data_IF_250308434121
#
_entry.id   IF_250308434121
#
_cell.length_a   1.000
_cell.length_b   1.000
_cell.length_c   1.000
_cell.angle_alpha   90.00
_cell.angle_beta   90.00
_cell.angle_gamma   90.00
#
_symmetry.space_group_name_H-M   'P 1'
#
loop_
_entity.id
_entity.type
_entity.pdbx_description
1 polymer ?
#
# COMPACT_ATOMS: atom_id res chain seq x y z
N UNK A 1 -7.58 -11.80 23.09
CA UNK A 1 -7.25 -11.26 22.14
C UNK A 1 -8.17 -10.66 20.86
N UNK A 2 -8.86 -11.52 20.95
CA UNK A 2 -9.84 -11.06 19.50
C UNK A 2 -10.44 -9.54 19.89
N UNK A 3 -11.06 -9.19 20.87
CA UNK A 3 -11.66 -7.96 21.17
C UNK A 3 -10.84 -6.96 20.67
N UNK A 4 -9.55 -7.04 21.43
CA UNK A 4 -8.56 -6.09 21.67
C UNK A 4 -8.11 -6.02 20.54
N UNK A 5 -7.71 -6.84 19.33
CA UNK A 5 -7.37 -6.98 17.70
C UNK A 5 -7.98 -5.91 16.91
N UNK A 6 -9.41 -6.74 16.99
CA UNK A 6 -10.36 -5.92 15.99
C UNK A 6 -11.58 -4.91 16.34
N UNK A 7 -11.42 -5.07 17.49
CA UNK A 7 -12.95 -4.02 18.32
C UNK A 7 -12.18 -2.83 18.72
N UNK A 8 -10.75 -2.60 18.78
CA UNK A 8 -10.35 -1.40 20.23
C UNK A 8 -9.04 -1.09 18.75
N UNK A 9 -7.98 -1.89 18.35
CA UNK A 9 -6.96 -1.61 17.92
C UNK A 9 -7.04 -0.70 16.28
N UNK A 10 -7.91 -1.06 15.64
CA UNK A 10 -8.59 -0.59 14.33
C UNK A 10 -9.02 1.22 14.77
N UNK A 11 -9.43 1.51 15.85
CA UNK A 11 -9.56 2.69 15.91
C UNK A 11 -8.10 3.46 16.90
N UNK A 12 -7.64 2.80 17.74
CA UNK A 12 -6.46 3.41 17.74
C UNK A 12 -5.33 4.03 16.71
N UNK A 13 -4.89 2.72 15.71
CA UNK A 13 -4.60 2.89 14.83
C UNK A 13 -5.20 4.04 13.57
N UNK A 14 -6.08 4.15 13.24
CA UNK A 14 -6.57 5.33 12.88
C UNK A 14 -6.81 6.71 13.65
N UNK A 15 -6.87 6.85 14.76
CA UNK A 15 -6.71 7.98 15.44
C UNK A 15 -5.19 8.39 15.24
N UNK A 16 -3.86 7.41 15.81
CA UNK A 16 -2.45 7.81 15.65
C UNK A 16 -2.52 8.28 14.17
N UNK A 17 -2.92 7.80 12.71
CA UNK A 17 -2.56 8.08 11.76
C UNK A 17 -2.86 9.15 11.32
N UNK A 18 -4.15 9.76 11.67
CA UNK A 18 -5.08 11.03 11.61
C UNK A 18 -4.40 12.15 11.99
N UNK A 19 -4.34 12.08 13.52
CA UNK A 19 -3.61 12.86 14.28
C UNK A 19 -2.24 13.13 14.69
N UNK A 20 -1.44 11.73 14.06
CA UNK A 20 0.31 12.19 13.98
C UNK A 20 0.55 13.04 12.38
N UNK A 21 -0.51 12.47 11.19
CA UNK A 21 -0.20 13.48 10.18
C UNK A 21 -0.25 15.02 10.53
N UNK A 22 -1.48 15.27 10.63
CA UNK A 22 -1.90 16.72 11.11
C UNK A 22 -0.66 16.96 11.91
N UNK A 23 -0.39 16.73 12.85
CA UNK A 23 0.79 17.40 13.91
C UNK A 23 1.74 17.25 12.90
N UNK A 24 2.50 16.42 12.64
CA UNK A 24 3.59 16.40 11.92
C UNK A 24 3.58 17.78 10.32
N UNK A 25 2.35 17.52 9.58
CA UNK A 25 2.56 18.39 8.55
C UNK A 25 2.27 19.93 9.37
N UNK A 26 1.57 20.15 10.17
CA UNK A 26 1.61 21.61 10.82
C UNK A 26 3.46 21.68 11.26
N UNK A 27 3.68 21.00 11.92
CA UNK A 27 4.82 21.06 13.12
C UNK A 27 6.20 21.27 12.23
N UNK A 28 6.74 20.13 11.51
CA UNK A 28 7.74 19.91 11.36
C UNK A 28 7.36 19.93 9.34
N UNK A 29 6.98 20.73 8.70
CA UNK A 29 6.68 20.49 7.33
C UNK A 29 7.73 20.22 6.28
N UNK A 30 9.46 20.44 6.67
CA UNK A 30 10.25 19.91 6.10
C UNK A 30 10.86 18.47 6.08
N UNK A 31 10.39 17.67 6.97
CA UNK A 31 10.53 16.18 6.76
C UNK A 31 9.28 15.43 5.93
N UNK A 32 8.38 16.58 5.40
CA UNK A 32 7.67 16.09 4.64
C UNK A 32 7.95 15.41 2.95
N UNK A 33 8.44 14.69 2.56
CA UNK A 33 9.46 14.74 1.41
C UNK A 33 9.35 13.03 1.29
N UNK A 34 9.58 12.41 -0.05
CA UNK A 34 9.65 11.23 0.21
C UNK A 34 11.05 10.57 0.06
N UNK A 35 11.95 11.26 0.09
CA UNK A 35 13.31 10.96 1.12
C UNK A 35 13.79 10.22 -0.33
N UNK A 36 13.67 11.00 -1.81
CA UNK A 36 14.67 9.98 -2.63
C UNK A 36 15.94 9.68 -2.73
N UNK A 37 16.15 8.61 -2.85
CA UNK A 37 18.09 8.09 -2.80
C UNK A 37 18.14 7.56 -4.39
N UNK A 38 17.39 7.95 -5.34
CA UNK A 38 17.49 7.61 -6.70
C UNK A 38 18.99 8.34 -7.10
N UNK A 39 19.24 9.61 -7.00
CA UNK A 39 20.99 10.32 -6.89
C UNK A 39 22.18 9.31 -6.52
N UNK A 40 21.82 8.87 -5.89
CA UNK A 40 22.72 7.80 -4.68
C UNK A 40 22.99 6.60 -5.60
N UNK A 41 22.42 6.18 -6.25
CA UNK A 41 21.70 4.67 -7.30
C UNK A 41 21.13 4.47 -7.58
N UNK A 42 21.17 4.75 -9.14
CA UNK A 42 19.98 4.92 -9.85
C UNK A 42 19.06 3.70 -10.90
N UNK A 43 20.54 2.76 -11.27
CA UNK A 43 19.85 1.47 -11.51
C UNK A 43 18.96 0.58 -11.23
N UNK A 44 19.24 0.28 -10.01
CA UNK A 44 18.79 -0.94 -9.36
C UNK A 44 17.67 -0.11 -8.61
N UNK A 45 17.21 1.12 -8.29
CA UNK A 45 16.02 1.99 -7.77
C UNK A 45 15.02 2.06 -8.63
N UNK A 46 15.43 2.37 -9.90
CA UNK A 46 14.37 2.88 -10.99
C UNK A 46 13.32 1.46 -11.42
N UNK A 47 14.32 0.06 -11.62
CA UNK A 47 13.29 -1.30 -11.66
C UNK A 47 12.81 -1.71 -10.06
N UNK A 48 12.81 -1.57 -9.34
CA UNK A 48 12.83 -1.69 -7.88
C UNK A 48 11.32 -0.73 -7.57
N UNK A 49 11.82 0.14 -7.87
CA UNK A 49 10.46 1.31 -7.36
C UNK A 49 9.36 1.39 -8.27
N UNK A 50 9.71 0.77 -9.85
CA UNK A 50 8.77 0.74 -10.76
C UNK A 50 7.76 -0.67 -10.61
N UNK A 51 8.39 -1.59 -9.93
CA UNK A 51 7.72 -2.96 -9.65
C UNK A 51 6.61 -2.35 -8.03
N UNK A 52 7.54 -1.97 -7.45
CA UNK A 52 6.87 -1.92 -6.01
C UNK A 52 5.82 -1.12 -6.09
N UNK A 53 6.00 0.35 -6.83
CA UNK A 53 4.75 1.58 -6.85
C UNK A 53 3.58 0.80 -7.88
N UNK A 54 4.03 0.33 -8.61
CA UNK A 54 2.70 -0.19 -9.77
C UNK A 54 2.03 -1.19 -8.82
N UNK A 55 2.75 -2.27 -8.51
CA UNK A 55 2.21 -3.32 -7.42
C UNK A 55 1.25 -2.78 -6.43
N UNK A 56 2.08 -1.90 -5.69
CA UNK A 56 1.07 -1.74 -4.54
C UNK A 56 -0.36 -0.57 -4.74
N UNK A 57 0.01 0.06 -5.80
CA UNK A 57 -1.20 1.03 -6.42
C UNK A 57 -2.14 0.24 -6.57
N UNK A 58 -1.97 -0.79 -7.48
CA UNK A 58 -2.96 -1.40 -7.58
C UNK A 58 -3.65 -2.55 -6.53
N UNK A 59 -2.74 -3.08 -5.84
CA UNK A 59 -3.14 -3.33 -4.02
C UNK A 59 -3.90 -2.80 -3.50
N UNK A 60 -3.51 -1.18 -3.77
CA UNK A 60 -4.16 -0.43 -3.03
C UNK A 60 -5.80 0.21 -3.36
N UNK A 61 -5.84 0.50 -4.69
CA UNK A 61 -7.25 0.50 -5.11
C UNK A 61 -7.91 -0.84 -5.23
N UNK A 62 -7.20 -1.42 -5.25
CA UNK A 62 -8.27 -2.93 -5.35
C UNK A 62 -8.90 -3.13 -3.77
N UNK A 63 -7.92 -3.24 -2.60
CA UNK A 63 -8.70 -3.14 -1.08
C UNK A 63 -9.50 -1.49 -0.69
N UNK A 64 -9.19 -0.83 -1.60
CA UNK A 64 -10.18 0.49 -1.24
C UNK A 64 -11.59 0.04 -1.83
N UNK A 65 -11.84 -0.52 -3.21
CA UNK A 65 -12.79 -0.15 -4.18
C UNK A 65 -13.47 -1.57 -3.29
N UNK A 66 -12.42 -2.54 -3.25
CA UNK A 66 -12.95 -3.92 -3.01
C UNK A 66 -13.76 -4.24 -1.56
N UNK A 67 -13.23 -3.41 -0.31
CA UNK A 67 -13.99 -3.40 1.27
C UNK A 67 -14.45 -2.29 1.43
N UNK A 68 -14.52 -1.19 0.85
CA UNK A 68 -14.97 0.12 1.01
C UNK A 68 -16.39 0.15 0.29
N UNK A 69 -16.64 -0.41 -1.09
CA UNK A 69 -17.49 -0.24 -2.14
C UNK A 69 -18.81 -0.99 -1.64
N UNK A 70 -19.95 -0.55 -1.17
CA UNK A 70 -20.84 -1.19 -0.59
C UNK A 70 -21.78 -2.39 -1.69
N UNK A 71 -22.19 -3.45 -1.19
CA UNK A 71 -22.73 -4.81 -2.25
C UNK A 71 -23.65 -4.12 -3.17
N UNK A 72 -25.04 -3.20 -2.58
CA UNK A 72 -25.75 -2.95 -3.68
C UNK A 72 -25.21 -2.08 -4.82
N UNK A 73 -23.73 -1.24 -4.78
CA UNK A 73 -23.44 -0.88 -5.96
C UNK A 73 -22.63 -2.10 -6.81
N UNK A 74 -22.24 -3.30 -6.20
CA UNK A 74 -21.85 -4.30 -6.98
C UNK A 74 -22.87 -4.86 -7.56
N UNK A 75 -24.44 -5.05 -6.88
CA UNK A 75 -25.42 -5.61 -7.42
C UNK A 75 -25.64 -4.84 -8.95
N UNK A 76 -26.26 -3.80 -8.63
CA UNK A 76 -26.40 -2.78 -9.77
C UNK A 76 -25.22 -3.09 -10.78
N UNK A 77 -24.19 -2.83 -10.75
CA UNK A 77 -23.36 -3.06 -12.18
C UNK A 77 -23.41 -4.42 -12.31
N UNK A 78 -24.29 -5.53 -11.56
CA UNK A 78 -23.83 -7.16 -11.97
C UNK A 78 -22.78 -7.96 -11.77
N UNK A 79 -22.16 -7.45 -10.66
CA UNK A 79 -21.15 -8.41 -11.10
C UNK A 79 -20.80 -9.09 -9.16
N UNK A 80 -21.02 -9.98 -9.72
CA UNK A 80 -21.18 -11.44 -8.87
C UNK A 80 -20.25 -11.80 -7.50
N UNK A 81 -19.99 -12.00 -6.46
CA UNK A 81 -18.87 -11.58 -5.48
C UNK A 81 -18.15 -12.97 -5.95
N UNK A 82 -18.16 -14.14 -6.42
CA UNK A 82 -17.38 -14.56 -6.88
C UNK A 82 -16.34 -14.25 -8.09
N UNK A 83 -16.80 -13.09 -9.19
CA UNK A 83 -16.29 -12.01 -9.94
C UNK A 83 -15.37 -11.60 -9.07
N UNK A 84 -15.76 -10.83 -8.37
CA UNK A 84 -15.22 -9.79 -7.45
C UNK A 84 -13.55 -10.53 -6.51
N UNK A 85 -13.98 -11.66 -6.12
CA UNK A 85 -13.00 -12.79 -5.35
C UNK A 85 -11.87 -13.20 -6.77
N UNK A 86 -12.60 -13.33 -7.44
CA UNK A 86 -11.42 -14.25 -8.71
C UNK A 86 -10.94 -12.80 -9.20
N UNK A 87 -10.97 -11.94 -9.41
CA UNK A 87 -10.55 -10.45 -9.96
C UNK A 87 -9.67 -9.94 -9.22
N UNK A 88 -9.89 -9.73 -7.55
CA UNK A 88 -8.85 -9.72 -6.56
C UNK A 88 -7.77 -10.84 -6.60
N UNK A 89 -8.20 -12.14 -6.43
CA UNK A 89 -6.93 -13.16 -6.27
C UNK A 89 -5.89 -12.68 -7.75
N UNK A 90 -6.78 -12.85 -8.88
CA UNK A 90 -5.63 -13.07 -9.99
C UNK A 90 -5.28 -11.44 -10.00
N UNK A 91 -5.41 -10.34 -10.05
CA UNK A 91 -5.08 -9.03 -10.63
C UNK A 91 -4.10 -8.63 -9.15
N UNK A 92 -5.25 -8.73 -8.43
CA UNK A 92 -4.23 -8.57 -6.71
C UNK A 92 -2.97 -9.42 -6.41
N UNK A 93 -3.13 -10.62 -7.13
CA UNK A 93 -1.93 -11.93 -6.67
C UNK A 93 -0.77 -11.34 -7.50
N UNK A 94 -0.86 -10.92 -8.59
CA UNK A 94 -0.12 -10.48 -10.11
C UNK A 94 0.91 -9.01 -9.09
N UNK A 95 -0.33 -8.48 -8.86
CA UNK A 95 0.36 -7.38 -8.33
C UNK A 95 1.24 -6.93 -6.88
N UNK A 96 0.74 -8.41 -5.94
CA UNK A 96 1.25 -8.13 -4.74
C UNK A 96 3.18 -9.11 -5.53
N UNK A 97 2.57 -9.96 -6.24
CA UNK A 97 4.33 -10.75 -6.64
C UNK A 97 5.10 -9.42 -7.10
N UNK A 98 4.67 -8.50 -7.68
CA UNK A 98 5.38 -7.27 -8.44
C UNK A 98 5.95 -6.64 -7.13
N UNK A 99 4.88 -6.14 -6.19
CA UNK A 99 5.34 -5.49 -5.40
C UNK A 99 6.36 -6.04 -4.41
N UNK A 100 6.20 -7.42 -3.99
CA UNK A 100 6.97 -8.15 -3.25
C UNK A 100 8.56 -8.12 -4.04
N UNK A 101 8.39 -8.55 -4.84
CA UNK A 101 10.13 -8.23 -5.95
C UNK A 101 10.58 -6.91 -6.04
N UNK A 102 9.69 -5.94 -6.47
CA UNK A 102 10.39 -4.51 -6.57
C UNK A 102 10.86 -4.19 -4.86
N UNK A 103 10.20 -4.39 -3.85
CA UNK A 103 9.88 -4.52 -2.56
C UNK A 103 11.88 -4.85 -1.89
N UNK A 104 11.55 -6.21 -2.53
CA UNK A 104 12.85 -7.21 -1.89
C UNK A 104 13.85 -6.34 -2.88
N UNK A 105 13.99 -6.10 -3.55
CA UNK A 105 14.59 -5.57 -4.11
C UNK A 105 15.17 -3.96 -3.58
N UNK A 106 14.49 -3.39 -3.36
CA UNK A 106 14.11 -2.08 -2.92
C UNK A 106 15.41 -2.46 -1.45
N UNK A 107 14.74 -3.14 -1.11
CA UNK A 107 15.12 -3.63 1.00
C UNK A 107 16.48 -4.45 0.72
N UNK A 108 16.90 -5.08 -0.34
CA UNK A 108 18.50 -5.81 -0.47
C UNK A 108 19.29 -4.27 -0.59
N UNK A 109 18.96 -3.85 -1.44
CA UNK A 109 19.28 -2.35 -1.75
C UNK A 109 19.89 -1.19 -0.24
N UNK A 110 18.67 -1.27 0.45
CA UNK A 110 18.94 -0.24 1.90
C UNK A 110 19.54 -1.50 2.32
N UNK A 111 19.61 -2.32 2.66
CA UNK A 111 20.47 -3.23 3.39
C UNK A 111 22.31 -2.96 3.25
N UNK A 112 22.32 -3.67 2.01
CA UNK A 112 23.65 -3.45 1.65
C UNK A 112 24.61 -2.61 0.94
N UNK A 113 23.76 -1.74 0.72
CA UNK A 113 24.43 -0.45 -0.35
C UNK A 113 24.72 1.08 0.67
N UNK A 114 26.19 1.28 0.72
CA UNK A 114 26.44 1.59 2.21
C UNK A 114 26.28 3.44 1.56
N UNK A 115 25.36 3.67 0.64
CA UNK A 115 24.84 4.57 0.11
C UNK A 115 23.39 4.84 -0.22
#
# INVERSE_FOLDING_TARGET
MNHFLFGIYPYIALSVLVLGSIARYERDPFTWKTSSSQLLRRRQLVIGSILFHVGILVIFFGHLVGLLTPIWVFDALGIGHGAKQLLAVMVGGIAGVMALIGGGMLFHRRWTDPR
#
